data_IF_485383863588
#
_entry.id   IF_485383863588
#
_cell.length_a   1.000
_cell.length_b   1.000
_cell.length_c   1.000
_cell.angle_alpha   90.00
_cell.angle_beta   90.00
_cell.angle_gamma   90.00
#
_symmetry.space_group_name_H-M   'P 1'
#
loop_
_entity.id
_entity.type
_entity.pdbx_description
1 polymer ?
#
# COMPACT_ATOMS: atom_id res chain seq x y z
N UNK A 1 -22.19 19.94 60.06
CA UNK A 1 -22.49 18.80 58.95
C UNK A 1 -22.05 19.41 58.02
N UNK A 2 -20.82 19.40 57.25
CA UNK A 2 -20.46 19.62 56.12
C UNK A 2 -20.71 18.60 55.40
N UNK A 3 -21.45 18.76 54.44
CA UNK A 3 -21.50 17.76 53.19
C UNK A 3 -20.10 18.56 51.90
N UNK A 4 -19.08 17.29 51.96
CA UNK A 4 -18.10 17.70 50.78
C UNK A 4 -18.69 17.20 49.77
N UNK A 5 -18.62 18.32 48.35
CA UNK A 5 -19.41 17.40 47.07
C UNK A 5 -18.15 17.05 46.77
N UNK A 6 -17.98 15.22 46.02
CA UNK A 6 -17.00 14.83 45.65
C UNK A 6 -17.18 15.29 44.26
N UNK A 7 -16.07 15.94 43.52
CA UNK A 7 -15.93 16.48 42.38
C UNK A 7 -16.27 14.78 41.32
N UNK A 8 -17.43 15.07 40.92
CA UNK A 8 -17.94 14.27 39.67
C UNK A 8 -16.87 14.86 38.40
N UNK A 9 -15.63 14.56 38.22
CA UNK A 9 -15.29 14.81 37.18
C UNK A 9 -13.90 13.70 36.88
N UNK A 10 -14.02 12.89 36.30
CA UNK A 10 -13.71 12.07 35.77
C UNK A 10 -14.78 10.83 35.24
N UNK A 11 -15.06 11.30 34.00
CA UNK A 11 -15.48 9.85 32.73
C UNK A 11 -15.04 10.54 31.59
N UNK A 12 -14.96 11.16 30.94
CA UNK A 12 -14.89 11.64 29.42
C UNK A 12 -13.60 11.43 29.04
N UNK A 13 -12.75 11.28 29.45
CA UNK A 13 -11.56 10.50 28.73
C UNK A 13 -11.31 9.76 27.98
N UNK A 14 -12.06 8.23 27.81
CA UNK A 14 -12.12 7.33 27.41
C UNK A 14 -12.83 6.86 26.46
N UNK A 15 -13.42 7.98 25.62
CA UNK A 15 -14.02 7.53 24.41
C UNK A 15 -13.51 8.47 23.06
N UNK A 16 -12.31 9.04 23.20
CA UNK A 16 -11.81 9.11 22.10
C UNK A 16 -10.73 8.16 21.39
N UNK A 17 -10.49 7.09 22.08
CA UNK A 17 -9.85 5.35 21.28
C UNK A 17 -10.25 4.84 20.69
N UNK A 18 -12.44 5.17 20.67
CA UNK A 18 -12.48 4.09 19.95
C UNK A 18 -12.66 4.73 18.42
N UNK A 19 -11.70 5.56 17.88
CA UNK A 19 -11.92 5.97 16.43
C UNK A 19 -10.74 5.98 15.95
N UNK A 20 -9.65 5.26 16.61
CA UNK A 20 -8.55 4.73 15.80
C UNK A 20 -9.42 3.56 14.61
N UNK A 21 -9.22 4.61 13.86
CA UNK A 21 -10.18 3.38 11.88
C UNK A 21 -9.15 2.10 12.11
N UNK A 22 -9.88 1.55 11.71
CA UNK A 22 -9.48 0.35 11.65
C UNK A 22 -8.66 0.13 10.42
N UNK A 23 -7.24 0.43 10.19
CA UNK A 23 -6.68 0.52 9.62
C UNK A 23 -6.54 -0.66 8.77
N UNK A 24 -6.84 -0.59 7.60
CA UNK A 24 -6.93 -1.90 6.32
C UNK A 24 -5.45 -1.99 5.87
N UNK A 25 -5.26 -2.85 6.33
CA UNK A 25 -3.98 -4.11 5.61
C UNK A 25 -4.04 -5.40 3.96
N UNK A 26 -3.52 -4.99 3.76
CA UNK A 26 -3.52 -5.75 2.71
C UNK A 26 -3.00 -7.50 3.17
N UNK A 27 -3.99 -8.34 3.13
CA UNK A 27 -3.88 -9.97 3.27
C UNK A 27 -3.15 -10.91 1.91
N UNK A 28 -1.81 -11.14 2.51
CA UNK A 28 -1.37 -11.81 1.53
C UNK A 28 -1.01 -13.08 1.11
N UNK A 29 -1.85 -13.26 1.99
CA UNK A 29 -1.57 -15.25 2.65
C UNK A 29 -2.25 -15.75 1.45
N UNK A 30 -3.23 -15.20 0.86
CA UNK A 30 -3.73 -16.55 -0.10
C UNK A 30 -4.31 -15.42 -1.42
N UNK A 31 -4.32 -15.71 -2.88
CA UNK A 31 -4.79 -14.83 -3.49
C UNK A 31 -6.34 -14.34 -3.41
N UNK A 32 -7.37 -15.11 -3.09
CA UNK A 32 -8.40 -14.67 -2.49
C UNK A 32 -8.26 -13.79 -1.36
N UNK A 33 -7.49 -13.94 -0.49
CA UNK A 33 -7.34 -13.13 0.69
C UNK A 33 -6.59 -11.45 0.51
N UNK A 34 -5.97 -11.98 -0.50
CA UNK A 34 -5.27 -10.71 -1.23
C UNK A 34 -6.26 -9.75 -2.17
N UNK A 35 -7.42 -10.51 -3.08
CA UNK A 35 -7.77 -9.86 -3.72
C UNK A 35 -9.20 -9.21 -2.59
N UNK A 36 -9.54 -10.09 -1.44
CA UNK A 36 -10.58 -9.11 -0.96
C UNK A 36 -9.84 -7.98 0.05
N UNK A 37 -9.10 -8.31 0.29
CA UNK A 37 -8.08 -6.92 1.13
C UNK A 37 -7.85 -6.18 0.64
N UNK A 38 -7.69 -6.27 -0.88
CA UNK A 38 -7.28 -4.74 -1.47
C UNK A 38 -8.27 -4.53 -1.98
N UNK A 39 -9.67 -5.11 -2.38
CA UNK A 39 -11.34 -4.55 -2.54
C UNK A 39 -11.63 -3.54 -1.89
N UNK A 40 -11.00 -4.16 0.29
CA UNK A 40 -11.46 -3.42 0.89
C UNK A 40 -10.98 -1.90 1.56
N UNK A 41 -9.67 -2.08 1.02
CA UNK A 41 -8.51 -1.17 1.23
C UNK A 41 -8.70 0.03 0.08
N UNK A 42 -9.40 0.03 -1.20
CA UNK A 42 -9.63 0.47 -2.13
C UNK A 42 -10.60 1.28 -2.18
N UNK A 43 -11.82 0.56 -1.63
CA UNK A 43 -13.37 1.16 -0.75
C UNK A 43 -13.16 2.16 0.07
N UNK A 44 -11.94 2.28 1.03
CA UNK A 44 -11.89 2.97 2.02
C UNK A 44 -10.93 4.21 1.53
N UNK A 45 -10.33 3.94 0.49
CA UNK A 45 -9.76 5.69 -0.01
C UNK A 45 -10.29 6.67 -0.60
N UNK A 46 -10.21 7.69 -0.95
CA UNK A 46 -10.66 8.82 -1.73
C UNK A 46 -10.35 8.16 -3.34
N UNK A 47 -11.31 8.90 -4.19
CA UNK A 47 -10.70 8.69 -5.75
C UNK A 47 -9.48 8.87 -6.10
N UNK A 48 -8.29 10.05 -5.17
CA UNK A 48 -7.36 10.28 -5.70
C UNK A 48 -5.86 9.68 -4.96
N UNK A 49 -6.56 8.68 -3.98
CA UNK A 49 -5.58 8.01 -2.97
C UNK A 49 -5.61 6.68 -3.90
N UNK A 50 -7.08 6.26 -4.36
CA UNK A 50 -6.99 4.98 -4.93
C UNK A 50 -5.90 5.36 -6.43
N UNK A 51 -5.98 5.80 -6.73
CA UNK A 51 -4.69 6.71 -8.11
C UNK A 51 -3.60 6.28 -7.75
N UNK A 52 -3.10 6.76 -6.81
CA UNK A 52 -1.84 6.85 -6.00
C UNK A 52 -1.56 5.38 -5.26
N UNK A 53 -2.36 4.98 -4.98
CA UNK A 53 -2.24 3.01 -4.75
C UNK A 53 -1.88 2.24 -6.06
N UNK A 54 -2.60 2.60 -7.07
CA UNK A 54 -2.33 1.88 -8.43
C UNK A 54 -1.40 2.08 -8.82
N UNK A 55 -0.84 3.89 -8.65
CA UNK A 55 0.62 4.02 -9.06
C UNK A 55 1.53 3.02 -8.62
N UNK A 56 1.27 3.30 -6.81
CA UNK A 56 2.38 2.79 -6.45
C UNK A 56 2.83 1.29 -6.54
N UNK A 57 1.53 0.35 -6.45
CA UNK A 57 1.58 -0.98 -7.45
C UNK A 57 2.02 -1.28 -8.70
N UNK A 58 2.13 -0.27 -9.22
CA UNK A 58 2.99 -0.43 -10.61
C UNK A 58 4.64 -0.13 -10.70
N UNK A 59 4.97 0.72 -9.80
CA UNK A 59 6.37 0.79 -9.30
C UNK A 59 6.67 -0.34 -8.59
N UNK A 60 5.90 -0.66 -7.72
CA UNK A 60 6.72 -2.33 -6.86
C UNK A 60 6.75 -3.00 -7.87
N UNK A 61 5.19 -3.38 -9.02
CA UNK A 61 5.89 -4.64 -9.56
C UNK A 61 6.96 -4.21 -10.50
N UNK A 62 6.85 -3.26 -11.56
CA UNK A 62 8.47 -2.76 -12.60
C UNK A 62 9.40 -3.37 -11.55
N UNK A 63 9.61 -2.79 -10.24
CA UNK A 63 10.75 -3.01 -9.13
C UNK A 63 11.04 -4.40 -8.81
N UNK A 64 10.03 -5.55 -9.03
CA UNK A 64 10.21 -6.91 -8.70
C UNK A 64 10.48 -7.10 -10.11
N UNK A 65 10.47 -6.97 -10.98
CA UNK A 65 10.40 -7.42 -12.85
C UNK A 65 12.13 -7.35 -12.70
N UNK A 66 12.53 -8.84 -13.10
CA UNK A 66 13.84 -9.00 -13.29
C UNK A 66 14.63 -8.22 -14.58
N UNK A 67 15.39 -7.79 -14.31
CA UNK A 67 16.10 -6.85 -15.67
C UNK A 67 16.04 -7.83 -16.92
N UNK A 68 16.17 -7.50 -18.07
CA UNK A 68 16.46 -8.68 -18.99
C UNK A 68 17.73 -8.76 -19.35
N UNK A 69 18.96 -8.78 -18.27
CA UNK A 69 20.05 -9.25 -18.71
C UNK A 69 20.83 -10.54 -19.38
N UNK A 70 19.06 -11.19 -19.93
CA UNK A 70 19.47 -12.39 -20.98
C UNK A 70 18.38 -13.20 -21.34
N UNK A 71 17.60 -12.17 -21.91
CA UNK A 71 16.57 -12.98 -22.69
C UNK A 71 16.97 -12.72 -23.92
N UNK A 72 16.76 -14.14 -24.24
CA UNK A 72 16.95 -14.21 -26.12
C UNK A 72 15.90 -12.94 -26.77
N UNK A 73 16.88 -12.81 -28.25
CA UNK A 73 16.22 -12.01 -28.82
C UNK A 73 14.46 -12.69 -29.92
N UNK A 74 13.77 -11.71 -28.61
CA UNK A 74 12.34 -12.24 -29.00
C UNK A 74 11.48 -12.30 -28.30
N UNK A 75 12.21 -13.12 -27.05
CA UNK A 75 11.36 -13.58 -26.05
C UNK A 75 10.60 -12.14 -25.28
N UNK A 76 9.49 -12.83 -25.08
CA UNK A 76 8.32 -11.90 -24.33
C UNK A 76 9.20 -11.24 -23.26
N UNK A 77 8.85 -9.98 -22.32
CA UNK A 77 9.12 -9.35 -20.95
C UNK A 77 8.87 -10.39 -20.02
N UNK A 78 9.34 -10.62 -19.12
CA UNK A 78 9.30 -11.08 -18.28
C UNK A 78 8.70 -10.06 -17.25
N UNK A 79 7.18 -9.95 -16.63
CA UNK A 79 6.33 -9.62 -15.78
C UNK A 79 6.78 -10.05 -14.36
N UNK A 80 6.83 -9.37 -13.76
CA UNK A 80 6.86 -10.03 -12.22
C UNK A 80 5.68 -10.98 -12.15
N UNK A 81 5.61 -12.32 -11.32
CA UNK A 81 4.65 -13.02 -10.78
C UNK A 81 3.70 -12.13 -9.92
N UNK A 82 2.63 -12.21 -10.38
CA UNK A 82 1.76 -11.08 -9.51
C UNK A 82 2.42 -11.99 -7.29
N UNK A 83 2.18 -12.98 -7.47
CA UNK A 83 2.55 -13.59 -5.89
C UNK A 83 3.74 -12.74 -5.62
N UNK A 84 5.16 -12.76 -6.24
CA UNK A 84 5.69 -11.67 -5.80
C UNK A 84 5.42 -9.70 -5.23
N UNK A 85 4.60 -9.66 -5.96
CA UNK A 85 3.96 -8.22 -5.77
C UNK A 85 3.37 -8.57 -4.26
N UNK A 86 2.21 -9.72 -4.58
CA UNK A 86 1.43 -9.99 -3.08
C UNK A 86 2.18 -10.40 -1.51
N UNK A 87 3.54 -10.85 -2.11
CA UNK A 87 4.28 -11.35 -0.93
C UNK A 87 5.15 -9.70 -0.28
N UNK A 88 4.92 -8.65 -1.36
CA UNK A 88 5.76 -7.51 -0.76
C UNK A 88 4.75 -6.56 -0.28
N UNK A 89 3.46 -6.43 -0.41
CA UNK A 89 2.07 -5.69 0.16
C UNK A 89 1.49 -6.72 1.18
N UNK A 90 1.53 -7.62 1.47
CA UNK A 90 1.62 -8.57 2.70
C UNK A 90 1.66 -7.77 4.23
N UNK A 91 0.64 -7.52 4.54
CA UNK A 91 0.60 -6.68 5.89
C UNK A 91 0.88 -5.79 5.84
N UNK A 92 0.87 -4.37 4.70
CA UNK A 92 1.08 -3.35 4.62
C UNK A 92 -0.42 -2.58 4.92
N UNK A 93 -0.27 -1.36 4.89
CA UNK A 93 -1.48 -0.09 5.03
C UNK A 93 -0.87 0.76 3.58
N UNK A 94 -1.98 1.34 3.72
CA UNK A 94 -1.84 1.99 1.78
C UNK A 94 -0.71 3.10 2.37
N UNK A 95 -0.29 3.83 3.43
CA UNK A 95 0.63 4.62 3.92
C UNK A 95 1.69 3.77 3.58
N UNK A 96 2.28 2.46 3.93
CA UNK A 96 3.42 1.76 4.32
C UNK A 96 3.93 1.29 2.61
N UNK A 97 2.41 0.98 1.71
CA UNK A 97 3.02 0.90 0.67
C UNK A 97 3.16 2.06 -0.35
N UNK A 98 2.71 3.23 -0.16
CA UNK A 98 3.04 4.57 -0.51
C UNK A 98 4.77 4.80 -0.65
N UNK A 99 5.29 3.88 0.96
CA UNK A 99 6.47 4.71 1.32
C UNK A 99 7.35 3.31 0.50
N UNK A 100 7.20 2.34 0.36
CA UNK A 100 7.82 1.55 -0.09
C UNK A 100 7.89 1.50 -1.81
N UNK A 101 6.61 2.05 -2.03
CA UNK A 101 6.42 2.42 -3.65
C UNK A 101 8.22 3.77 -3.92
N UNK A 102 7.82 4.60 -3.12
CA UNK A 102 8.89 5.62 -2.92
C UNK A 102 10.55 5.06 -2.66
N UNK A 103 10.55 4.55 -1.43
CA UNK A 103 12.25 3.70 -2.12
C UNK A 103 12.24 2.89 -3.24
N UNK A 104 11.53 2.81 -3.81
CA UNK A 104 11.77 1.47 -4.94
C UNK A 104 11.71 2.94 -7.09
N UNK A 105 11.06 3.76 -6.71
CA UNK A 105 10.96 4.95 -7.24
C UNK A 105 11.87 5.64 -8.10
N UNK A 106 13.28 5.57 -7.18
CA UNK A 106 14.72 5.94 -8.10
C UNK A 106 15.07 5.06 -9.13
N UNK A 107 14.93 3.95 -9.20
CA UNK A 107 15.26 3.26 -10.33
C UNK A 107 14.39 3.10 -11.32
N UNK A 108 12.96 3.35 -11.59
CA UNK A 108 12.15 3.25 -12.38
C UNK A 108 12.24 4.59 -12.97
N UNK A 109 12.09 5.67 -12.64
CA UNK A 109 12.33 7.37 -13.52
C UNK A 109 13.43 7.59 -14.56
N UNK A 110 14.36 6.49 -14.04
CA UNK A 110 15.55 6.24 -15.21
C UNK A 110 15.24 5.65 -16.39
N UNK A 111 14.39 4.74 -16.63
CA UNK A 111 13.92 4.29 -17.26
C UNK A 111 12.53 5.21 -18.81
N UNK A 112 12.17 5.97 -18.41
CA UNK A 112 11.33 6.55 -19.07
C UNK A 112 11.65 7.84 -19.39
N UNK A 113 12.59 8.76 -18.71
CA UNK A 113 13.41 9.75 -19.68
C UNK A 113 14.00 9.67 -20.77
N UNK A 114 14.23 8.35 -21.40
CA UNK A 114 15.38 8.20 -22.49
C UNK A 114 14.56 8.04 -23.80
N UNK A 115 12.83 8.44 -23.65
CA UNK A 115 12.32 8.40 -25.18
C UNK A 115 12.71 9.84 -25.75
N UNK A 116 13.31 9.51 -26.78
CA UNK A 116 13.26 11.16 -27.52
C UNK A 116 11.52 11.41 -28.44
N UNK A 117 11.41 12.71 -27.63
CA UNK A 117 10.41 13.13 -28.31
C UNK A 117 10.10 13.31 -29.58
N UNK A 118 9.95 11.99 -30.81
CA UNK A 118 9.71 12.26 -32.28
C UNK A 118 8.84 13.83 -32.32
#
# INVERSE_FOLDING_TARGET
>A
MQYHPLPVVILMAALLSACASDTVRIDGTSPASFAESHRRLMRSLSPADQARLLLAETVIRAAATPKPTAQAPGAPPEIAPLEAVRAQLNGKTFDEILQLSKSLDIKVKVGFITQPAL
#
